data_IF_846552462328
#
_entry.id   IF_846552462328
#
_cell.length_a   1.000
_cell.length_b   1.000
_cell.length_c   1.000
_cell.angle_alpha   90.00
_cell.angle_beta   90.00
_cell.angle_gamma   90.00
#
_symmetry.space_group_name_H-M   'P 1'
#
loop_
_entity.id
_entity.type
_entity.pdbx_description
1 polymer ?
#
# COMPACT_ATOMS: atom_id res chain seq x y z
N UNK A 1 -4.07 26.24 31.44
CA UNK A 1 -4.60 25.57 30.80
C UNK A 1 -4.60 24.11 31.09
N UNK A 2 -5.44 22.98 30.68
CA UNK A 2 -5.21 21.34 30.86
C UNK A 2 -5.71 20.83 29.59
N UNK A 3 -4.20 20.73 28.70
CA UNK A 3 -4.86 19.91 27.60
C UNK A 3 -4.95 18.72 27.51
N UNK A 4 -5.66 17.69 26.84
CA UNK A 4 -5.85 15.81 26.78
C UNK A 4 -5.86 16.25 25.17
N UNK A 5 -4.83 14.87 24.91
CA UNK A 5 -5.15 14.63 23.87
C UNK A 5 -5.65 13.06 23.54
N UNK A 6 -6.71 12.97 22.12
CA UNK A 6 -7.66 11.13 22.25
C UNK A 6 -6.34 11.48 20.59
N UNK A 7 -5.94 9.87 20.55
CA UNK A 7 -5.75 9.69 19.19
C UNK A 7 -6.35 8.20 18.64
N UNK A 8 -7.03 8.19 17.45
CA UNK A 8 -7.83 7.18 17.13
C UNK A 8 -7.79 6.88 15.63
N UNK A 9 -8.22 5.70 15.00
CA UNK A 9 -8.02 5.15 14.42
C UNK A 9 -9.54 4.74 13.50
N UNK A 10 -10.67 4.52 14.83
CA UNK A 10 -11.56 3.93 14.49
C UNK A 10 -11.82 2.67 14.76
N UNK A 11 -11.10 1.59 15.38
CA UNK A 11 -10.96 0.12 15.51
C UNK A 11 -10.30 -0.10 14.30
N UNK A 12 -9.80 0.54 13.15
CA UNK A 12 -9.09 -0.07 11.79
C UNK A 12 -8.71 -1.51 11.90
N UNK A 13 -8.21 -1.94 10.79
CA UNK A 13 -7.33 -3.09 10.27
C UNK A 13 -6.70 -2.69 9.08
N UNK A 14 -5.53 -2.24 9.06
CA UNK A 14 -5.18 -2.02 8.03
C UNK A 14 -4.57 -2.83 7.00
N UNK A 15 -4.66 -3.16 5.59
CA UNK A 15 -4.20 -4.14 4.65
C UNK A 15 -3.01 -3.56 3.50
N UNK A 16 -1.49 -3.78 3.79
CA UNK A 16 -0.52 -3.49 2.99
C UNK A 16 -0.94 -3.04 1.48
N UNK A 17 -0.46 -1.61 1.56
CA UNK A 17 -0.86 -0.55 0.09
C UNK A 17 -2.30 -0.07 0.26
N UNK A 18 -2.84 -0.07 1.60
CA UNK A 18 -3.91 1.60 2.01
C UNK A 18 -3.24 2.28 2.55
N UNK A 19 -3.92 3.09 2.35
CA UNK A 19 -4.07 4.22 3.84
C UNK A 19 -4.65 3.80 5.63
N UNK A 20 -3.67 4.34 6.15
CA UNK A 20 -4.18 4.72 7.41
C UNK A 20 -4.85 6.01 8.08
N UNK A 21 -5.88 6.24 8.25
CA UNK A 21 -6.27 7.17 9.10
C UNK A 21 -6.29 7.59 11.00
N UNK A 22 -5.80 8.66 11.06
CA UNK A 22 -5.97 8.91 12.43
C UNK A 22 -6.59 10.02 12.54
N UNK A 23 -7.65 10.28 13.80
CA UNK A 23 -8.33 11.25 14.26
C UNK A 23 -7.44 11.77 15.40
N UNK A 24 -6.97 13.58 15.83
CA UNK A 24 -5.97 13.24 16.94
C UNK A 24 -7.24 14.42 17.31
N UNK A 25 -8.33 14.38 18.47
CA UNK A 25 -8.54 15.31 18.98
C UNK A 25 -7.98 16.21 20.31
N UNK A 26 -7.89 17.59 20.34
CA UNK A 26 -7.38 18.18 21.46
C UNK A 26 -8.74 18.69 21.69
N UNK A 27 -8.66 18.87 23.43
CA UNK A 27 -9.37 19.51 24.39
C UNK A 27 -8.50 20.42 25.39
N UNK A 28 -8.89 21.32 25.80
CA UNK A 28 -8.60 22.26 26.72
C UNK A 28 -10.04 22.30 28.25
N UNK A 29 -9.19 21.41 29.19
CA UNK A 29 -9.85 21.17 29.86
C UNK A 29 -9.90 22.73 31.00
N UNK A 30 -8.77 22.99 31.11
CA UNK A 30 -8.67 23.98 32.61
C UNK A 30 -8.71 25.43 32.20
N UNK A 31 -9.05 26.08 33.55
CA UNK A 31 -9.50 27.33 33.30
C UNK A 31 -9.31 28.32 32.72
N UNK A 32 -8.06 28.40 32.25
CA UNK A 32 -7.89 29.74 31.02
C UNK A 32 -7.41 28.86 29.81
N UNK A 33 -7.23 29.76 28.83
CA UNK A 33 -6.84 29.52 27.53
C UNK A 33 -5.39 28.86 27.26
N UNK A 34 -5.59 28.00 26.25
CA UNK A 34 -4.39 27.69 25.80
C UNK A 34 -3.51 28.15 25.18
N UNK A 35 -1.81 28.85 24.75
CA UNK A 35 -1.43 29.23 23.84
C UNK A 35 -0.37 28.98 23.31
N UNK A 36 -0.60 29.28 22.02
CA UNK A 36 0.89 28.28 21.11
C UNK A 36 0.79 26.96 20.97
N UNK A 37 -0.52 26.53 20.95
CA UNK A 37 -0.43 24.94 21.01
C UNK A 37 0.36 24.41 19.77
N UNK A 38 0.80 23.08 20.26
CA UNK A 38 1.62 22.43 18.87
C UNK A 38 0.58 20.78 19.43
N UNK A 39 0.62 20.15 18.42
CA UNK A 39 0.73 18.50 17.78
C UNK A 39 1.99 18.33 17.67
N UNK A 40 2.43 16.85 17.93
CA UNK A 40 3.48 16.58 17.25
C UNK A 40 3.00 14.72 17.36
N UNK A 41 3.58 13.99 15.99
CA UNK A 41 3.27 12.76 16.02
C UNK A 41 4.25 12.80 14.73
N UNK A 42 4.86 11.46 15.14
CA UNK A 42 6.04 10.90 14.22
C UNK A 42 5.82 9.50 13.85
N UNK A 43 5.99 9.84 12.81
CA UNK A 43 5.29 8.73 11.76
C UNK A 43 5.94 7.27 11.71
N UNK A 44 5.40 6.25 12.23
CA UNK A 44 6.16 4.89 12.37
C UNK A 44 6.87 4.57 11.49
N UNK A 45 8.27 3.56 11.62
CA UNK A 45 9.35 3.61 10.89
C UNK A 45 8.46 2.41 9.69
N UNK A 46 8.57 3.10 7.85
CA UNK A 46 8.11 1.90 6.80
C UNK A 46 6.60 2.44 6.71
N UNK A 47 6.25 3.57 6.95
CA UNK A 47 4.98 4.58 6.89
C UNK A 47 5.44 5.87 6.18
N UNK A 48 4.33 6.29 5.05
CA UNK A 48 4.85 7.16 4.22
C UNK A 48 3.79 8.51 5.13
N UNK A 49 4.22 9.75 4.60
CA UNK A 49 2.76 10.36 5.05
C UNK A 49 2.05 10.65 3.78
N UNK A 50 1.28 11.00 3.99
CA UNK A 50 0.04 11.59 2.62
C UNK A 50 -0.28 12.83 3.32
N UNK A 51 -0.88 13.17 4.13
CA UNK A 51 -1.69 14.31 4.78
C UNK A 51 -1.88 14.80 6.31
N UNK A 52 -2.18 16.20 6.59
CA UNK A 52 -2.38 16.19 8.04
C UNK A 52 -3.24 17.71 8.09
N UNK A 53 -4.37 17.53 8.27
CA UNK A 53 -5.54 18.59 8.17
C UNK A 53 -6.55 18.44 9.03
N UNK A 54 -6.46 19.98 10.03
CA UNK A 54 -7.91 20.46 10.86
C UNK A 54 -8.37 21.68 10.35
N UNK A 55 -9.08 21.83 11.02
CA UNK A 55 -9.97 23.46 10.37
C UNK A 55 -9.22 24.23 12.08
N UNK A 56 -8.81 25.23 11.54
CA UNK A 56 -7.53 26.28 12.84
C UNK A 56 -6.46 25.74 13.16
N UNK A 57 -5.88 24.30 12.58
CA UNK A 57 -4.31 24.17 12.61
C UNK A 57 -3.69 23.94 11.44
N UNK A 58 -2.64 24.86 11.62
CA UNK A 58 -1.89 24.84 10.36
C UNK A 58 -0.29 24.15 10.43
N UNK A 59 -0.66 22.62 9.58
CA UNK A 59 -0.24 21.10 10.03
C UNK A 59 0.89 21.55 8.77
N UNK A 60 2.39 21.13 8.88
CA UNK A 60 3.59 20.43 8.25
C UNK A 60 3.76 19.07 9.13
N UNK A 61 4.92 18.72 7.45
CA UNK A 61 6.03 17.26 7.78
C UNK A 61 7.26 17.57 7.63
N UNK A 62 8.38 17.42 8.97
CA UNK A 62 9.41 17.59 8.43
C UNK A 62 10.19 16.56 9.30
N UNK A 63 11.05 15.63 8.42
CA UNK A 63 11.56 14.50 9.02
C UNK A 63 11.23 13.39 9.42
N UNK A 64 10.03 13.01 8.99
CA UNK A 64 9.23 11.70 9.57
C UNK A 64 8.11 12.22 11.03
N UNK A 65 8.05 13.90 11.70
CA UNK A 65 7.54 14.58 12.10
C UNK A 65 6.18 14.84 11.52
N UNK A 66 5.26 14.73 11.98
CA UNK A 66 4.14 15.60 11.97
C UNK A 66 3.96 16.75 12.64
N UNK A 67 3.72 17.69 12.21
CA UNK A 67 3.67 19.23 13.48
C UNK A 67 2.07 20.01 13.11
N UNK A 68 1.02 20.08 14.00
CA UNK A 68 -0.05 21.11 13.92
C UNK A 68 -0.05 22.03 14.81
N UNK A 69 0.25 23.21 14.20
CA UNK A 69 0.31 24.58 15.53
C UNK A 69 -1.02 25.07 15.35
N UNK A 70 -1.45 25.62 16.66
CA UNK A 70 -2.38 26.95 16.63
C UNK A 70 -2.94 27.98 17.13
N UNK A 71 -3.19 28.83 17.30
CA UNK A 71 -2.44 29.79 18.23
C UNK A 71 -3.14 30.40 19.31
N UNK A 72 -4.37 29.57 19.40
CA UNK A 72 -4.65 29.78 21.17
C UNK A 72 -6.37 28.67 20.80
N UNK A 73 -6.51 27.92 22.11
CA UNK A 73 -7.73 27.22 22.23
C UNK A 73 -8.08 27.83 23.84
N UNK A 74 -9.55 28.12 23.62
CA UNK A 74 -10.32 28.51 24.74
C UNK A 74 -10.60 27.02 25.50
N UNK A 75 -11.19 27.06 26.63
CA UNK A 75 -11.70 26.04 27.27
C UNK A 75 -12.68 25.38 26.25
N UNK A 76 -12.39 24.24 26.36
CA UNK A 76 -13.30 23.57 25.21
C UNK A 76 -12.43 22.50 24.06
N UNK A 77 -13.28 21.53 22.85
CA UNK A 77 -12.49 21.05 22.49
C UNK A 77 -12.09 21.71 21.35
N UNK A 78 -10.82 21.11 20.39
CA UNK A 78 -10.21 22.06 19.23
C UNK A 78 -11.26 21.15 18.08
N UNK A 79 -11.41 21.74 17.16
CA UNK A 79 -11.67 20.55 15.51
C UNK A 79 -10.26 19.63 15.71
N UNK A 80 -10.87 18.51 15.49
CA UNK A 80 -9.85 17.36 15.45
C UNK A 80 -9.06 17.72 13.86
N UNK A 81 -7.92 16.95 14.40
CA UNK A 81 -6.83 16.70 12.76
C UNK A 81 -7.11 15.15 12.76
N UNK A 82 -7.41 15.48 11.00
CA UNK A 82 -7.00 13.69 10.59
C UNK A 82 -5.56 13.93 10.10
N UNK A 83 -4.96 12.65 10.05
CA UNK A 83 -3.68 12.27 9.71
C UNK A 83 -3.86 11.70 9.03
N UNK A 84 -3.21 11.13 7.52
CA UNK A 84 -3.58 9.88 6.62
C UNK A 84 -1.57 9.80 6.59
N UNK A 85 -1.65 8.39 7.07
CA UNK A 85 -0.35 8.08 6.49
C UNK A 85 -0.67 6.91 5.37
N UNK A 86 0.09 6.26 4.52
CA UNK A 86 0.28 4.98 3.71
C UNK A 86 1.23 3.88 4.40
N UNK A 87 0.51 3.02 3.92
CA UNK A 87 1.36 1.63 4.24
C UNK A 87 1.45 0.90 3.19
N UNK A 88 3.16 0.99 2.87
CA UNK A 88 3.33 0.44 1.59
C UNK A 88 2.52 -0.62 1.22
N UNK A 89 2.47 -1.64 -0.30
CA UNK A 89 2.08 -2.57 -1.00
C UNK A 89 2.99 -3.72 -0.08
N UNK A 90 4.97 -3.71 -0.08
CA UNK A 90 5.20 -4.93 0.81
C UNK A 90 5.15 -4.36 2.26
N UNK A 91 4.63 -4.07 2.72
CA UNK A 91 4.96 -3.66 4.37
C UNK A 91 5.14 -4.90 4.99
N UNK A 92 6.33 -4.95 5.64
CA UNK A 92 6.93 -5.99 6.41
C UNK A 92 7.24 -5.62 8.03
N UNK A 93 6.67 -4.51 8.12
CA UNK A 93 7.12 -3.69 9.32
C UNK A 93 6.32 -4.34 10.46
N UNK A 94 6.55 -3.39 12.03
CA UNK A 94 5.71 -4.05 13.31
C UNK A 94 4.02 -4.02 12.75
N UNK A 95 3.64 -5.36 13.23
CA UNK A 95 1.84 -6.09 13.67
C UNK A 95 2.08 -6.28 15.11
N UNK A 96 1.19 -5.39 15.28
CA UNK A 96 0.43 -4.09 15.42
C UNK A 96 1.30 -2.77 15.21
N UNK A 97 0.80 -1.40 14.34
CA UNK A 97 1.39 -0.40 13.97
C UNK A 97 1.54 0.32 15.40
N UNK A 98 2.31 0.87 16.00
CA UNK A 98 1.93 1.73 17.27
C UNK A 98 2.42 3.27 16.82
N UNK A 99 1.44 4.06 17.03
CA UNK A 99 1.70 5.23 16.68
C UNK A 99 0.82 6.58 17.74
N UNK A 100 2.21 7.06 18.34
CA UNK A 100 1.53 8.15 19.49
C UNK A 100 1.60 9.33 18.85
N UNK A 101 0.88 10.59 19.79
CA UNK A 101 1.13 11.81 19.37
C UNK A 101 0.73 12.37 20.81
N UNK A 102 1.77 13.91 20.80
CA UNK A 102 1.58 14.60 21.46
C UNK A 102 1.68 15.76 21.87
N UNK A 103 0.54 16.63 22.34
CA UNK A 103 0.38 18.16 22.50
C UNK A 103 0.50 19.22 23.89
N UNK A 104 0.87 20.26 23.26
CA UNK A 104 1.91 21.00 24.34
C UNK A 104 1.30 22.48 23.69
N UNK A 105 1.34 23.50 24.60
CA UNK A 105 1.25 24.72 24.86
C UNK A 105 2.51 25.44 25.72
N UNK A 106 2.63 26.80 25.35
CA UNK A 106 2.85 27.82 25.78
C UNK A 106 2.48 28.17 27.37
N UNK A 107 1.11 27.56 27.93
CA UNK A 107 0.56 28.13 28.96
C UNK A 107 0.58 26.73 29.89
N UNK A 108 1.06 26.60 30.70
CA UNK A 108 1.34 25.77 31.79
C UNK A 108 -0.11 25.15 32.39
N UNK A 109 0.79 23.81 31.96
CA UNK A 109 -0.53 22.04 31.96
C UNK A 109 -0.23 21.57 33.31
N UNK A 110 -0.85 22.08 34.60
CA UNK A 110 -1.07 21.35 35.61
C UNK A 110 -0.93 19.69 35.36
N UNK A 111 -1.60 19.02 34.62
CA UNK A 111 -1.85 17.44 34.56
C UNK A 111 -1.28 16.92 32.99
N UNK A 112 -0.16 17.55 32.56
CA UNK A 112 0.82 16.86 31.53
C UNK A 112 0.55 14.81 31.09
N UNK A 113 -0.03 14.63 31.97
CA UNK A 113 0.16 13.02 31.72
C UNK A 113 -1.05 12.05 30.95
N UNK A 114 -1.96 13.14 30.14
CA UNK A 114 -2.95 13.37 29.60
C UNK A 114 -2.93 13.74 27.96
N UNK A 115 -1.71 14.67 27.75
CA UNK A 115 -1.25 15.29 26.57
C UNK A 115 -0.21 14.48 25.61
N UNK A 116 -0.41 13.00 25.82
CA UNK A 116 0.03 12.18 25.06
C UNK A 116 -1.05 10.57 24.94
N UNK A 117 -1.26 10.80 23.76
CA UNK A 117 -1.83 9.11 23.16
C UNK A 117 -1.69 8.39 22.33
N UNK A 118 -1.61 7.06 22.26
CA UNK A 118 -0.92 6.36 21.49
C UNK A 118 -2.06 5.41 21.18
N UNK A 119 -2.32 4.92 19.62
CA UNK A 119 -2.88 4.41 19.02
C UNK A 119 -2.10 2.77 18.10
N UNK A 120 -2.94 1.48 18.53
CA UNK A 120 -2.50 0.24 17.85
C UNK A 120 -3.04 -0.47 16.68
N UNK A 121 -2.68 -0.05 15.73
CA UNK A 121 -3.74 -0.40 14.42
C UNK A 121 -3.16 -2.13 14.02
N UNK A 122 -3.66 -2.89 14.48
CA UNK A 122 -3.54 -4.65 13.33
C UNK A 122 -3.31 -4.12 11.48
N UNK A 123 -2.44 -4.58 11.44
CA UNK A 123 -2.14 -4.89 9.90
C UNK A 123 -2.70 -6.03 9.75
N UNK A 124 -3.24 -6.39 8.57
CA UNK A 124 -4.23 -7.20 7.98
C UNK A 124 -2.77 -8.39 7.07
N UNK A 125 -3.67 -9.11 6.87
CA UNK A 125 -2.96 -9.99 5.56
C UNK A 125 -3.23 -9.32 4.24
N UNK A 126 -1.49 -8.93 3.44
CA UNK A 126 -1.68 -8.58 2.14
C UNK A 126 -2.75 -9.13 0.88
N UNK A 127 -3.13 -8.10 0.01
CA UNK A 127 -4.66 -8.68 -0.80
C UNK A 127 -3.71 -8.47 -2.49
N UNK A 128 -3.94 -9.22 -3.21
CA UNK A 128 -3.23 -9.18 -4.07
C UNK A 128 -4.08 -9.25 -5.47
N UNK A 129 -4.70 -8.80 -6.25
CA UNK A 129 -5.58 -9.05 -7.01
C UNK A 129 -4.76 -9.65 -8.91
N UNK A 130 -4.83 -10.48 -9.50
CA UNK A 130 -3.81 -10.79 -10.41
C UNK A 130 -4.87 -10.47 -11.32
N UNK A 131 -4.25 -10.50 -13.29
CA UNK A 131 -5.30 -10.34 -14.16
C UNK A 131 -4.02 -10.79 -15.20
N UNK A 132 -4.73 -11.33 -16.32
CA UNK A 132 -3.91 -12.11 -17.35
C UNK A 132 -4.62 -11.61 -18.80
N UNK A 133 -3.68 -11.47 -19.51
CA UNK A 133 -4.04 -10.91 -20.62
C UNK A 133 -3.11 -11.78 -22.02
N UNK A 134 -3.81 -12.76 -22.76
CA UNK A 134 -2.71 -13.07 -23.99
C UNK A 134 -3.63 -12.79 -25.09
N UNK A 135 -2.83 -12.69 -25.78
CA UNK A 135 -3.04 -12.28 -27.38
C UNK A 135 -1.85 -12.33 -28.09
N UNK A 136 -1.84 -12.70 -29.60
CA UNK A 136 -1.01 -13.33 -30.47
C UNK A 136 -0.89 -12.30 -31.25
N UNK A 137 -1.73 -10.75 -31.17
CA UNK A 137 -1.74 -9.60 -32.53
C UNK A 137 -2.15 -9.53 -33.68
N UNK A 138 -3.48 -10.67 -33.50
CA UNK A 138 -3.85 -11.12 -34.63
C UNK A 138 -3.52 -11.48 -35.77
N UNK A 139 -2.00 -12.05 -35.48
CA UNK A 139 -1.42 -13.01 -36.55
C UNK A 139 -2.01 -14.33 -36.50
N UNK A 140 -2.16 -14.63 -38.17
CA UNK A 140 -2.39 -15.88 -38.70
C UNK A 140 -1.38 -16.55 -38.15
N UNK A 141 -2.40 -18.45 -38.00
CA UNK A 141 -1.27 -19.70 -37.66
C UNK A 141 -0.96 -19.55 -39.01
N UNK A 142 0.08 -19.96 -39.74
CA UNK A 142 0.58 -20.85 -40.75
C UNK A 142 1.47 -21.87 -40.70
N UNK A 143 0.95 -22.80 -41.17
CA UNK A 143 1.65 -24.27 -41.01
C UNK A 143 3.22 -23.90 -41.46
N UNK A 144 3.92 -24.88 -40.60
CA UNK A 144 5.77 -24.45 -41.28
C UNK A 144 5.97 -23.48 -40.30
N UNK A 145 5.21 -22.44 -39.87
CA UNK A 145 5.72 -21.18 -38.57
C UNK A 145 5.71 -21.57 -37.48
N UNK A 146 6.53 -20.40 -36.83
CA UNK A 146 6.07 -20.17 -35.40
C UNK A 146 4.92 -19.06 -35.45
N UNK A 147 4.06 -19.92 -33.90
CA UNK A 147 3.14 -18.62 -33.59
C UNK A 147 3.73 -17.87 -32.02
N UNK A 148 3.62 -17.01 -32.38
CA UNK A 148 4.05 -16.30 -30.95
C UNK A 148 2.47 -15.40 -29.97
N UNK A 149 2.66 -15.95 -28.55
CA UNK A 149 1.57 -15.14 -28.01
C UNK A 149 2.64 -14.60 -26.56
N UNK A 150 1.91 -13.27 -26.63
CA UNK A 150 2.42 -12.40 -25.34
C UNK A 150 1.58 -12.64 -24.02
N UNK A 151 2.00 -12.88 -22.82
CA UNK A 151 0.88 -13.14 -21.69
C UNK A 151 1.50 -11.83 -20.88
N UNK A 152 0.46 -10.67 -20.56
CA UNK A 152 0.80 -9.67 -20.14
C UNK A 152 -0.10 -10.38 -18.94
N UNK A 153 0.46 -9.74 -17.28
CA UNK A 153 0.30 -10.19 -16.33
C UNK A 153 0.55 -8.72 -15.08
N UNK A 154 -0.82 -8.52 -14.67
CA UNK A 154 -1.37 -6.93 -13.60
C UNK A 154 -1.58 -7.58 -12.11
N UNK A 155 -1.01 -6.89 -11.62
CA UNK A 155 -1.11 -7.32 -10.34
C UNK A 155 -2.13 -5.51 -10.00
N UNK A 156 -3.72 -5.81 -9.98
CA UNK A 156 -4.63 -4.68 -9.77
C UNK A 156 -4.42 -4.57 -7.82
N UNK A 157 -4.51 -5.50 -7.21
CA UNK A 157 -4.84 -5.39 -5.91
C UNK A 157 -3.49 -3.82 -4.99
N UNK A 158 -4.16 -4.11 -4.04
CA UNK A 158 -3.21 -2.78 -2.89
C UNK A 158 -2.17 -3.38 -2.40
N UNK A 159 -1.89 -4.78 -2.03
CA UNK A 159 -0.53 -5.57 -1.73
C UNK A 159 0.38 -6.14 -3.47
N UNK A 160 0.93 -6.44 -2.91
CA UNK A 160 2.40 -7.26 -3.93
C UNK A 160 2.01 -8.40 -3.52
N UNK A 161 2.01 -9.25 -4.89
CA UNK A 161 1.46 -10.36 -4.66
C UNK A 161 2.84 -11.22 -4.59
N UNK A 162 2.63 -12.50 -4.07
CA UNK A 162 3.99 -13.40 -4.07
C UNK A 162 3.92 -14.78 -4.49
N UNK A 163 4.96 -15.41 -5.20
CA UNK A 163 5.06 -16.72 -5.83
C UNK A 163 3.71 -16.96 -6.95
N UNK A 164 4.07 -15.62 -7.52
CA UNK A 164 3.46 -15.55 -9.07
C UNK A 164 3.78 -16.60 -10.16
N UNK A 165 2.52 -17.13 -10.16
CA UNK A 165 2.23 -18.71 -11.33
C UNK A 165 1.66 -18.56 -12.46
N UNK A 166 2.46 -18.26 -13.56
CA UNK A 166 1.59 -18.80 -15.06
C UNK A 166 1.30 -19.92 -15.40
N UNK A 167 0.38 -20.47 -15.67
CA UNK A 167 0.63 -21.47 -16.83
C UNK A 167 -0.29 -21.63 -18.06
N UNK A 168 0.24 -21.96 -19.17
CA UNK A 168 -0.35 -21.76 -20.55
C UNK A 168 -0.02 -23.44 -21.07
N UNK A 169 -1.32 -24.18 -21.44
CA UNK A 169 -1.02 -25.28 -22.41
C UNK A 169 -0.96 -25.40 -23.37
N UNK A 170 0.17 -25.81 -24.09
CA UNK A 170 0.30 -26.45 -25.19
C UNK A 170 -0.53 -26.89 -26.36
N UNK A 171 -1.14 -26.36 -26.72
CA UNK A 171 -2.08 -26.07 -28.10
C UNK A 171 -2.25 -27.38 -29.00
N UNK A 172 -2.45 -28.27 -28.69
CA UNK A 172 -3.06 -29.66 -29.31
C UNK A 172 -2.40 -29.30 -31.09
N UNK A 173 -1.40 -29.97 -31.34
CA UNK A 173 -0.90 -30.31 -32.84
C UNK A 173 0.34 -28.97 -32.77
N UNK A 174 0.91 -28.60 -31.93
CA UNK A 174 1.32 -27.64 -31.76
C UNK A 174 2.74 -28.21 -30.82
N UNK A 175 4.08 -27.47 -31.25
CA UNK A 175 5.16 -28.13 -30.36
C UNK A 175 5.55 -26.60 -29.82
N UNK A 176 6.08 -26.70 -28.42
CA UNK A 176 6.48 -25.48 -27.70
C UNK A 176 8.46 -25.25 -28.28
N UNK A 177 8.00 -23.87 -28.61
CA UNK A 177 9.65 -23.94 -28.85
C UNK A 177 10.12 -23.32 -27.59
N UNK A 178 9.83 -21.75 -26.90
CA UNK A 178 10.58 -20.79 -25.96
C UNK A 178 9.16 -20.43 -25.02
N UNK A 179 9.55 -20.03 -23.83
CA UNK A 179 8.51 -19.22 -23.04
C UNK A 179 10.01 -18.38 -22.17
N UNK A 180 10.16 -16.83 -22.61
CA UNK A 180 10.89 -15.62 -21.81
C UNK A 180 9.91 -14.63 -21.51
N UNK A 181 10.59 -13.92 -20.28
CA UNK A 181 10.13 -12.49 -19.72
C UNK A 181 11.59 -12.64 -18.90
N UNK A 182 11.08 -10.67 -18.68
CA UNK A 182 12.19 -10.65 -17.78
C UNK A 182 11.61 -10.36 -16.63
N UNK A 183 12.64 -11.11 -15.71
CA UNK A 183 12.17 -11.57 -14.28
C UNK A 183 11.32 -12.95 -13.99
N UNK A 184 10.98 -13.52 -15.41
CA UNK A 184 10.48 -14.25 -15.04
C UNK A 184 10.96 -15.63 -15.43
N UNK A 185 11.29 -17.14 -14.43
CA UNK A 185 11.66 -18.19 -14.88
C UNK A 185 10.72 -19.26 -15.32
N UNK A 186 10.63 -19.54 -16.50
CA UNK A 186 9.80 -20.30 -17.53
C UNK A 186 10.58 -21.69 -17.68
N UNK A 187 9.23 -22.61 -17.72
CA UNK A 187 9.63 -23.97 -18.48
C UNK A 187 8.52 -24.71 -19.38
N UNK A 188 8.60 -25.72 -19.81
CA UNK A 188 7.64 -26.90 -20.40
C UNK A 188 7.50 -27.80 -19.68
N UNK A 189 7.04 -28.92 -19.03
CA UNK A 189 6.67 -30.26 -18.74
C UNK A 189 5.48 -30.47 -19.27
N UNK A 190 5.14 -32.15 -19.42
CA UNK A 190 4.12 -32.55 -19.88
C UNK A 190 2.98 -32.10 -20.72
N UNK A 191 3.40 -31.22 -21.97
CA UNK A 191 2.68 -30.21 -22.55
C UNK A 191 1.96 -29.07 -22.15
N UNK A 192 2.70 -28.44 -20.89
CA UNK A 192 2.18 -27.13 -20.15
C UNK A 192 3.29 -26.25 -20.29
N UNK A 193 3.59 -24.79 -20.24
CA UNK A 193 4.63 -23.98 -19.78
C UNK A 193 4.06 -23.35 -18.30
N UNK A 194 4.79 -23.45 -17.92
CA UNK A 194 4.95 -22.55 -16.63
C UNK A 194 5.98 -21.32 -16.26
N UNK A 195 5.55 -20.43 -16.13
CA UNK A 195 6.63 -19.43 -15.62
C UNK A 195 6.01 -18.87 -14.68
N UNK A 196 7.14 -19.02 -13.57
CA UNK A 196 7.12 -17.96 -12.14
C UNK A 196 7.99 -17.11 -11.76
N UNK A 197 7.59 -16.04 -10.98
CA UNK A 197 7.93 -15.17 -10.52
C UNK A 197 7.64 -15.12 -8.86
N UNK A 198 8.81 -14.81 -8.43
CA UNK A 198 8.70 -14.66 -6.52
C UNK A 198 8.08 -13.64 -5.91
N UNK A 199 7.66 -12.36 -6.67
CA UNK A 199 7.09 -11.40 -5.98
C UNK A 199 6.77 -10.41 -7.10
N UNK A 200 5.50 -9.79 -7.84
CA UNK A 200 5.10 -8.96 -8.60
C UNK A 200 4.95 -7.68 -7.81
N UNK A 201 5.39 -6.40 -7.72
CA UNK A 201 4.68 -5.18 -7.11
C UNK A 201 3.17 -4.87 -7.92
N UNK A 202 2.23 -3.74 -7.64
CA UNK A 202 0.86 -3.53 -7.94
C UNK A 202 1.53 -2.86 -9.04
N UNK A 203 1.03 -3.37 -10.34
CA UNK A 203 0.98 -2.62 -11.19
C UNK A 203 1.36 -3.66 -12.23
N UNK A 204 1.50 -3.32 -13.74
CA UNK A 204 1.87 -4.32 -14.76
C UNK A 204 3.31 -4.57 -14.32
N UNK A 205 3.24 -6.46 -14.72
CA UNK A 205 4.61 -7.38 -14.87
C UNK A 205 5.53 -7.14 -16.62
N UNK A 206 6.31 -7.19 -16.18
CA UNK A 206 7.15 -7.28 -17.64
C UNK A 206 6.48 -8.48 -19.07
N UNK A 207 6.02 -8.42 -20.08
CA UNK A 207 5.05 -9.49 -20.95
C UNK A 207 6.17 -10.82 -20.50
N UNK A 208 5.49 -12.13 -20.65
CA UNK A 208 6.17 -13.48 -20.88
C UNK A 208 5.57 -13.11 -23.09
N UNK A 209 6.50 -14.00 -23.36
CA UNK A 209 6.71 -14.48 -25.14
C UNK A 209 6.74 -15.57 -24.89
N UNK A 210 5.81 -16.18 -25.57
CA UNK A 210 5.65 -17.54 -25.44
C UNK A 210 5.40 -18.22 -26.89
N UNK A 211 6.23 -19.41 -27.51
CA UNK A 211 6.98 -19.25 -29.07
C UNK A 211 5.78 -20.90 -28.77
N UNK A 212 5.22 -21.27 -29.89
CA UNK A 212 4.73 -22.45 -30.33
C UNK A 212 4.99 -22.42 -31.74
N UNK A 213 5.49 -24.18 -32.10
CA UNK A 213 6.29 -23.97 -33.66
C UNK A 213 4.33 -25.05 -34.30
N UNK A 214 4.20 -24.35 -35.41
CA UNK A 214 3.27 -25.05 -36.20
C UNK A 214 3.86 -26.23 -37.16
N UNK A 215 3.25 -27.14 -37.10
CA UNK A 215 3.73 -28.13 -38.20
C UNK A 215 3.45 -27.83 -39.52
N UNK A 216 4.19 -28.18 -40.46
CA UNK A 216 3.85 -28.58 -41.75
C UNK A 216 2.70 -28.94 -42.27
N UNK A 217 2.11 -30.15 -41.65
CA UNK A 217 1.06 -30.75 -41.84
C UNK A 217 -0.13 -30.29 -41.10
N UNK A 218 -0.10 -29.13 -40.07
CA UNK A 218 -1.04 -28.75 -39.74
C UNK A 218 -2.52 -28.62 -40.17
N UNK A 219 -3.66 -29.21 -39.94
CA UNK A 219 -4.99 -28.65 -40.74
C UNK A 219 -5.68 -28.17 -40.00
N UNK A 220 -5.52 -27.64 -38.77
CA UNK A 220 -6.79 -26.52 -38.06
C UNK A 220 -7.27 -27.54 -36.88
#
# INVERSE_FOLDING_TARGET
>A
ADLNLVKDDAGATVVPGNNLTYTLAVANAGPSDAAALSVTDTIPAGLGFVSATGAGWACGQAAGVVTCTRPTLAVGAAPAITLVVSVPANYAGANPILNSATVGSSTADPTPGDNTDGESTPVGAGSADLAIVKDDGGASVVPGNNVTYALDVTNLGPSDASTVSVTDAVPAGLGFVSATGAGWTCGEAAGVVTCTRATLAVGPAPSISVVFSVPASYTG
#
